data_IF_346805247617
#
_entry.id   IF_346805247617
#
_cell.length_a   1.000
_cell.length_b   1.000
_cell.length_c   1.000
_cell.angle_alpha   90.00
_cell.angle_beta   90.00
_cell.angle_gamma   90.00
#
_symmetry.space_group_name_H-M   'P 1'
#
loop_
_entity.id
_entity.type
_entity.pdbx_description
1 polymer ?
#
# COMPACT_ATOMS: atom_id res chain seq x y z
N UNK A 1 7.12 5.24 11.24
CA UNK A 1 6.50 4.46 10.00
C UNK A 1 7.93 3.78 9.39
N UNK A 2 8.88 4.72 8.51
CA UNK A 2 9.56 4.91 7.78
C UNK A 2 10.54 3.65 8.76
N UNK A 3 11.46 4.20 9.64
CA UNK A 3 12.43 2.99 10.40
C UNK A 3 11.36 1.70 10.46
N UNK A 4 10.49 1.35 10.97
CA UNK A 4 9.48 0.21 11.49
C UNK A 4 8.67 -0.44 9.57
N UNK A 5 8.88 0.05 8.46
CA UNK A 5 8.62 -0.18 7.52
C UNK A 5 10.27 -0.67 7.09
N UNK A 6 10.99 -0.43 7.38
CA UNK A 6 12.19 -0.86 6.38
C UNK A 6 12.74 -2.18 7.50
N UNK A 7 12.18 -2.23 8.82
CA UNK A 7 12.61 -3.88 9.95
C UNK A 7 11.53 -4.27 10.40
N UNK A 8 10.33 -4.32 9.05
CA UNK A 8 9.21 -5.13 9.36
C UNK A 8 9.57 -6.44 8.75
N UNK A 9 9.35 -7.67 9.56
CA UNK A 9 9.29 -8.70 8.52
C UNK A 9 7.91 -9.12 8.31
N UNK A 10 6.92 -8.43 8.73
CA UNK A 10 5.66 -8.40 7.78
C UNK A 10 5.70 -7.53 6.62
N UNK A 11 6.53 -6.52 6.28
CA UNK A 11 6.43 -5.93 5.57
C UNK A 11 7.74 -6.23 3.99
N UNK A 12 8.00 -7.56 3.81
CA UNK A 12 8.84 -7.85 3.10
C UNK A 12 8.53 -7.90 1.67
N UNK A 13 9.40 -7.95 0.65
CA UNK A 13 8.85 -7.68 -0.77
C UNK A 13 8.54 -9.17 -1.54
N UNK A 14 7.86 -9.51 -2.82
CA UNK A 14 7.62 -10.27 -2.92
C UNK A 14 8.79 -11.28 -2.65
N UNK A 15 10.39 -11.06 -3.55
CA UNK A 15 11.04 -11.84 -2.60
C UNK A 15 11.80 -12.10 -1.92
N UNK A 16 11.15 -11.71 -0.46
CA UNK A 16 11.67 -11.68 0.89
C UNK A 16 12.93 -10.62 0.99
N UNK A 17 13.14 -9.97 0.83
CA UNK A 17 14.05 -8.70 1.20
C UNK A 17 12.91 -7.64 2.29
N UNK A 18 13.70 -6.86 2.71
CA UNK A 18 13.16 -5.62 3.27
C UNK A 18 13.06 -4.80 2.93
N UNK A 19 11.88 -3.58 2.56
CA UNK A 19 12.16 -2.04 2.12
C UNK A 19 13.12 -1.45 1.77
N UNK A 20 13.58 -0.51 0.94
CA UNK A 20 15.02 0.16 0.67
C UNK A 20 14.52 1.38 0.99
N UNK A 21 13.52 1.69 0.59
CA UNK A 21 12.34 3.12 0.45
C UNK A 21 11.23 2.72 0.82
N UNK A 22 10.44 4.04 0.92
CA UNK A 22 9.01 4.33 0.92
C UNK A 22 8.35 3.99 2.43
N UNK A 23 7.18 4.53 2.91
CA UNK A 23 6.16 3.78 4.06
C UNK A 23 5.21 3.54 3.86
N UNK A 24 5.27 2.36 4.67
CA UNK A 24 3.72 1.38 4.91
C UNK A 24 3.57 1.71 6.40
N UNK A 25 2.23 1.24 6.62
CA UNK A 25 1.41 1.43 8.04
C UNK A 25 0.64 -0.23 7.54
N UNK A 26 -0.05 -0.54 8.97
CA UNK A 26 -0.89 -2.05 8.65
C UNK A 26 -2.46 -1.32 9.35
N UNK A 27 -2.90 -1.53 9.04
CA UNK A 27 -4.85 -1.36 9.06
C UNK A 27 -5.06 -0.61 10.96
N UNK A 28 -3.90 -1.25 11.48
CA UNK A 28 -3.97 -0.73 13.24
C UNK A 28 -3.11 -0.27 13.56
N UNK A 29 -3.26 1.12 14.12
CA UNK A 29 -2.52 2.00 14.50
C UNK A 29 -2.77 2.77 15.95
N UNK A 30 -2.30 3.37 16.33
CA UNK A 30 -2.77 4.08 18.00
C UNK A 30 -1.78 5.73 17.96
N UNK A 31 -2.32 6.39 19.26
CA UNK A 31 -1.57 7.82 19.03
C UNK A 31 -0.40 7.77 19.57
N UNK A 32 0.06 6.72 19.65
CA UNK A 32 2.26 6.43 19.43
C UNK A 32 2.44 6.24 17.70
N UNK A 33 1.58 6.32 17.07
CA UNK A 33 2.50 5.74 15.87
C UNK A 33 2.77 3.79 15.82
N UNK A 34 1.77 3.35 16.64
CA UNK A 34 2.60 1.79 17.11
C UNK A 34 1.48 1.49 15.37
N UNK A 35 2.27 0.18 15.46
CA UNK A 35 1.26 -0.69 14.21
C UNK A 35 0.87 -2.01 14.73
N UNK A 36 -0.12 -2.25 15.07
CA UNK A 36 -0.74 -3.60 15.46
C UNK A 36 -1.40 -4.43 14.52
N UNK A 37 -0.68 -5.58 14.79
CA UNK A 37 -0.62 -6.83 14.35
C UNK A 37 -1.64 -7.99 14.46
N UNK A 38 -2.37 -7.42 15.50
CA UNK A 38 -3.39 -8.19 15.75
C UNK A 38 -4.86 -9.08 14.98
N UNK A 39 -4.41 -10.35 15.20
CA UNK A 39 -5.78 -11.40 14.36
C UNK A 39 -6.81 -10.45 14.01
N UNK A 40 -7.21 -9.99 13.02
CA UNK A 40 -8.86 -9.93 12.55
C UNK A 40 -9.33 -11.16 11.85
N UNK A 41 -10.30 -11.35 12.46
CA UNK A 41 -10.83 -12.26 12.25
C UNK A 41 -10.65 -13.84 11.43
N UNK A 42 -9.02 -13.92 12.42
CA UNK A 42 -8.21 -15.58 11.93
C UNK A 42 -6.99 -14.51 10.95
N UNK A 43 -7.07 -13.69 10.56
CA UNK A 43 -6.07 -13.31 9.64
C UNK A 43 -5.28 -12.36 10.66
N UNK A 44 -3.48 -12.85 10.55
CA UNK A 44 -2.96 -12.53 11.12
C UNK A 44 -2.15 -10.69 11.08
N UNK A 45 -2.05 -10.92 9.52
CA UNK A 45 -1.35 -9.41 8.89
C UNK A 45 -2.36 -8.32 8.13
N UNK A 46 -3.38 -8.08 9.03
CA UNK A 46 -4.48 -7.09 8.39
C UNK A 46 -4.28 -5.60 8.25
N UNK A 47 -3.63 -4.47 7.42
CA UNK A 47 -3.74 -4.64 5.90
C UNK A 47 -2.75 -3.65 5.74
N UNK A 48 -1.69 -4.03 4.05
CA UNK A 48 -0.46 -3.26 4.26
C UNK A 48 -1.05 -2.08 3.46
N UNK A 49 -1.99 -2.07 2.40
CA UNK A 49 -2.60 -1.44 1.78
C UNK A 49 -3.41 0.02 2.35
N UNK A 50 -3.13 0.32 3.53
CA UNK A 50 -4.21 1.46 4.37
C UNK A 50 -3.30 2.36 4.18
N UNK A 51 -2.20 2.46 3.59
CA UNK A 51 -1.16 3.90 3.39
C UNK A 51 -1.23 4.58 2.44
N UNK A 52 -2.05 3.30 0.80
CA UNK A 52 -2.04 3.87 -0.05
C UNK A 52 -3.59 4.43 0.13
N UNK A 53 -4.64 3.79 0.53
CA UNK A 53 -5.95 4.39 1.27
C UNK A 53 -5.51 5.89 1.48
N UNK A 54 -4.90 5.90 2.49
CA UNK A 54 -4.78 7.38 3.30
C UNK A 54 -4.30 8.42 2.16
N UNK A 55 -3.68 7.56 1.40
CA UNK A 55 -2.73 8.97 0.29
C UNK A 55 -4.07 9.43 -1.28
N UNK A 56 -5.29 9.17 -0.76
CA UNK A 56 -6.82 9.31 -1.73
C UNK A 56 -6.75 10.78 -0.64
N UNK A 57 -6.85 10.85 0.57
CA UNK A 57 -7.31 11.53 1.67
C UNK A 57 -6.29 12.85 1.39
N UNK A 58 -4.95 12.53 0.92
CA UNK A 58 -4.02 13.87 0.73
C UNK A 58 -4.49 14.55 -0.53
N UNK A 59 -4.59 13.86 -1.40
CA UNK A 59 -4.99 14.26 -2.79
C UNK A 59 -6.31 14.90 -2.98
N UNK A 60 -7.41 14.16 -2.56
CA UNK A 60 -8.43 14.94 -2.50
C UNK A 60 -8.59 16.40 -1.43
N UNK A 61 -8.09 16.14 -1.00
CA UNK A 61 -7.34 17.57 -0.26
C UNK A 61 -6.96 18.96 -0.89
N UNK A 62 -6.02 18.48 -1.80
CA UNK A 62 -5.69 19.17 -3.08
C UNK A 62 -6.76 19.34 -4.20
N UNK A 63 -7.22 18.20 -5.02
CA UNK A 63 -8.12 17.92 -5.72
C UNK A 63 -9.36 19.30 -5.49
N UNK A 64 -9.71 19.01 -4.44
CA UNK A 64 -10.73 20.49 -4.17
C UNK A 64 -10.96 21.79 -3.63
N UNK A 65 -9.47 21.66 -2.96
CA UNK A 65 -8.55 23.14 -3.18
C UNK A 65 -7.90 24.06 -3.72
N UNK A 66 -7.41 23.31 -4.60
CA UNK A 66 -6.40 23.54 -5.44
C UNK A 66 -5.07 23.93 -4.81
N UNK A 67 -4.94 24.03 -3.93
CA UNK A 67 -3.86 24.60 -3.31
C UNK A 67 -2.33 23.89 -3.62
N UNK A 68 -1.82 24.45 -4.45
CA UNK A 68 -0.34 23.69 -4.99
C UNK A 68 0.88 23.58 -4.28
N UNK A 69 0.52 24.85 -3.11
CA UNK A 69 1.91 25.05 -2.21
C UNK A 69 1.41 22.95 -1.44
N UNK A 70 0.19 23.29 -0.50
CA UNK A 70 0.01 22.06 -0.15
C UNK A 70 0.64 20.84 -0.79
N UNK A 71 0.07 20.66 -2.13
CA UNK A 71 0.12 19.30 -3.30
C UNK A 71 1.76 19.28 -2.77
N UNK A 72 2.66 20.36 -2.89
CA UNK A 72 4.18 20.20 -2.99
C UNK A 72 4.56 19.81 -1.88
N UNK A 73 4.71 20.42 -1.26
CA UNK A 73 5.12 20.76 0.33
C UNK A 73 4.56 19.62 1.43
N UNK A 74 3.11 19.14 1.18
CA UNK A 74 2.92 18.36 2.24
C UNK A 74 2.03 16.92 1.38
N UNK A 75 1.21 16.77 0.35
CA UNK A 75 0.93 15.62 0.05
C UNK A 75 1.60 15.05 -1.21
N UNK A 76 2.04 15.63 -2.23
CA UNK A 76 2.98 15.04 -3.00
C UNK A 76 4.48 14.03 -2.60
N UNK A 77 4.91 14.93 -1.56
CA UNK A 77 6.34 14.10 -0.43
C UNK A 77 5.45 12.58 0.03
N UNK A 78 4.49 12.59 1.13
CA UNK A 78 3.56 11.61 1.35
C UNK A 78 3.60 10.60 0.36
N UNK A 79 2.53 10.79 -0.49
CA UNK A 79 2.04 9.89 -1.38
C UNK A 79 3.27 9.35 -2.78
N UNK A 80 4.69 10.17 -2.79
CA UNK A 80 5.69 9.40 -3.15
C UNK A 80 5.74 8.54 -2.26
N UNK A 81 6.48 8.58 -1.16
CA UNK A 81 6.90 7.39 -0.21
C UNK A 81 6.18 6.47 -0.36
N UNK A 82 4.65 6.34 -0.34
CA UNK A 82 4.02 5.16 -0.17
C UNK A 82 4.09 4.83 -1.95
N UNK A 83 4.28 5.23 -3.15
CA UNK A 83 4.37 4.97 -4.17
C UNK A 83 5.16 4.27 -4.17
N UNK A 84 6.46 4.84 -3.34
CA UNK A 84 7.82 3.97 -3.71
C UNK A 84 8.15 2.94 -2.95
N UNK A 85 7.26 2.61 -1.51
CA UNK A 85 6.91 1.63 -1.57
C UNK A 85 6.12 0.38 -1.93
N UNK A 86 5.17 1.00 -3.06
CA UNK A 86 4.80 -0.15 -3.99
C UNK A 86 5.31 -0.71 -5.09
N UNK A 87 6.64 0.33 -5.48
CA UNK A 87 7.68 0.18 -6.60
C UNK A 87 8.10 -1.71 -5.88
N UNK A 88 8.22 -1.73 -4.90
CA UNK A 88 9.50 -2.83 -4.57
C UNK A 88 8.33 -3.99 -3.77
N UNK A 89 6.90 -3.70 -4.03
CA UNK A 89 5.55 -4.49 -3.47
C UNK A 89 4.83 -5.33 -4.31
N UNK A 90 5.16 -4.54 -5.60
CA UNK A 90 4.53 -5.73 -6.66
C UNK A 90 4.78 -6.40 -6.94
N UNK A 91 4.04 -7.63 -7.64
CA UNK A 91 4.40 -8.81 -7.80
C UNK A 91 3.77 -8.87 -9.56
N UNK A 92 5.07 -9.22 -10.45
CA UNK A 92 4.65 -9.15 -11.86
C UNK A 92 4.04 -11.09 -11.91
N UNK A 93 2.85 -10.83 -12.41
CA UNK A 93 2.25 -11.86 -13.23
C UNK A 93 3.28 -12.52 -14.15
N UNK A 94 3.33 -13.67 -13.34
CA UNK A 94 4.54 -15.01 -14.13
C UNK A 94 3.88 -16.37 -14.56
N UNK A 95 2.44 -16.35 -14.14
CA UNK A 95 1.83 -17.50 -14.85
C UNK A 95 0.41 -17.16 -14.82
N UNK A 96 -0.72 -17.49 -15.81
CA UNK A 96 -2.23 -17.50 -16.23
C UNK A 96 -2.52 -17.03 -17.47
N UNK A 97 -3.49 -16.52 -17.65
CA UNK A 97 -3.94 -16.19 -19.63
C UNK A 97 -2.77 -15.02 -19.92
N UNK A 98 -2.73 -15.37 -20.95
CA UNK A 98 -1.82 -14.03 -21.91
C UNK A 98 -1.92 -13.31 -21.76
N UNK A 99 -3.32 -12.74 -21.22
CA UNK A 99 -3.56 -11.50 -20.82
C UNK A 99 -2.93 -10.87 -19.50
N UNK A 100 -2.88 -11.75 -18.41
CA UNK A 100 -2.63 -11.53 -17.07
C UNK A 100 -1.14 -11.07 -17.55
N UNK A 101 -0.06 -12.01 -17.83
CA UNK A 101 1.07 -12.23 -18.22
C UNK A 101 1.66 -11.01 -18.16
N UNK A 102 2.72 -10.89 -17.32
CA UNK A 102 3.76 -9.54 -17.39
C UNK A 102 3.00 -8.21 -16.72
N UNK A 103 1.48 -8.20 -16.10
CA UNK A 103 1.06 -7.23 -15.62
C UNK A 103 1.38 -7.38 -13.82
N UNK A 104 1.31 -5.74 -13.11
CA UNK A 104 1.64 -6.12 -12.04
C UNK A 104 0.24 -6.29 -11.30
N UNK A 105 0.89 -7.08 -10.38
CA UNK A 105 -0.58 -7.37 -9.30
C UNK A 105 -0.16 -6.81 -7.83
N UNK A 106 -1.03 -6.62 -6.60
CA UNK A 106 -0.66 -6.20 -5.36
C UNK A 106 -0.90 -7.83 -4.59
N UNK A 107 0.17 -8.30 -4.35
CA UNK A 107 0.38 -9.65 -3.70
C UNK A 107 -0.43 -9.78 -2.55
N UNK A 108 -0.42 -11.43 -2.19
CA UNK A 108 -0.90 -11.44 -1.01
C UNK A 108 -1.97 -10.60 -0.07
N UNK A 109 -3.04 -9.97 -0.87
CA UNK A 109 -3.77 -9.65 -0.42
C UNK A 109 -5.08 -10.26 -0.03
N UNK A 110 -6.26 -9.58 0.95
CA UNK A 110 -7.18 -10.42 1.56
C UNK A 110 -8.11 -9.36 1.58
N UNK A 111 -9.43 -9.65 1.48
CA UNK A 111 -10.19 -8.58 1.03
C UNK A 111 -11.30 -8.57 2.26
N UNK A 112 -10.93 -7.50 2.96
CA UNK A 112 -12.01 -7.72 4.50
C UNK A 112 -13.02 -7.50 4.52
N UNK A 113 -13.51 -8.61 5.45
CA UNK A 113 -12.71 -9.36 6.50
C UNK A 113 -12.39 -10.81 5.82
N UNK A 114 -12.70 -11.41 4.98
CA UNK A 114 -13.17 -12.60 4.44
C UNK A 114 -12.82 -13.23 3.06
N UNK A 115 -12.76 -14.75 2.80
CA UNK A 115 -11.97 -15.50 1.86
C UNK A 115 -10.58 -15.53 1.82
N UNK A 116 -9.87 -16.13 1.01
CA UNK A 116 -8.42 -16.27 0.86
C UNK A 116 -7.74 -15.29 1.03
N UNK A 117 -6.26 -15.30 1.11
CA UNK A 117 -5.28 -14.66 0.89
C UNK A 117 -5.12 -14.78 -0.40
N UNK A 118 -5.25 -14.04 -1.68
CA UNK A 118 -4.82 -13.91 -3.28
C UNK A 118 -3.91 -12.46 -4.16
N UNK A 119 -3.18 -13.31 -4.91
CA UNK A 119 -2.52 -11.88 -5.43
C UNK A 119 -3.81 -11.24 -6.15
N UNK A 120 -3.81 -10.37 -6.36
CA UNK A 120 -4.72 -9.00 -7.18
C UNK A 120 -6.03 -9.31 -6.76
N UNK A 121 -5.97 -9.56 -5.38
CA UNK A 121 -7.80 -8.90 -5.17
C UNK A 121 -8.10 -7.72 -4.88
N UNK A 122 -9.30 -7.44 -5.53
CA UNK A 122 -9.88 -6.25 -6.24
C UNK A 122 -9.54 -4.80 -5.23
N UNK A 123 -10.08 -5.73 -3.79
CA UNK A 123 -9.83 -4.10 -2.83
C UNK A 123 -8.67 -3.43 -2.90
N UNK A 124 -7.53 -4.24 -2.78
CA UNK A 124 -6.24 -4.03 -2.32
C UNK A 124 -5.69 -3.36 -4.47
N UNK A 125 -5.92 -3.78 -5.07
CA UNK A 125 -5.72 -3.27 -6.59
C UNK A 125 -6.16 -2.38 -7.00
N UNK A 126 -7.82 -1.92 -6.62
CA UNK A 126 -8.10 -0.60 -7.14
C UNK A 126 -7.38 0.59 -6.30
N UNK A 127 -6.90 0.60 -5.00
CA UNK A 127 -6.80 1.36 -3.90
C UNK A 127 -4.84 1.90 -4.39
N UNK A 128 -4.07 0.84 -4.68
CA UNK A 128 -2.84 1.04 -5.41
C UNK A 128 -3.01 1.43 -6.54
N UNK A 129 -3.94 1.18 -7.51
CA UNK A 129 -4.16 1.83 -8.99
C UNK A 129 -4.66 3.26 -8.58
N UNK A 130 -5.24 4.04 -7.97
CA UNK A 130 -5.85 4.85 -7.66
C UNK A 130 -4.95 5.55 -7.01
N UNK A 131 -3.48 5.28 -6.04
CA UNK A 131 -2.34 6.21 -5.76
C UNK A 131 -1.70 6.43 -7.15
N UNK A 132 -1.56 5.19 -7.93
CA UNK A 132 -0.51 5.43 -9.28
C UNK A 132 -1.25 6.37 -10.09
N UNK A 133 -2.52 6.44 -10.92
CA UNK A 133 -3.09 7.49 -11.10
C UNK A 133 -3.30 8.86 -10.13
N UNK A 134 -3.09 9.65 -9.06
CA UNK A 134 -2.99 9.92 -8.28
C UNK A 134 -1.53 11.04 -7.93
N UNK A 135 -0.68 10.01 -8.21
CA UNK A 135 0.53 10.68 -8.01
C UNK A 135 0.98 11.36 -9.29
N UNK A 136 1.55 12.91 -9.32
CA UNK A 136 1.61 14.03 -10.07
C UNK A 136 3.07 14.30 -10.34
#
# INVERSE_FOLDING_TARGET
WRKQTRASDKLLTPDGKHSSKGVACVGQHNIYGGMGYFSMAGHPDWDKTVTAWYAQHFWEHYAFGMDKTYLKDVAYPYMKEVSEFWDEHLKTVTNGTKEQLGKLVVPNGWSPEHGPEEDGCSYSQEIVWDLYTNIV
#
